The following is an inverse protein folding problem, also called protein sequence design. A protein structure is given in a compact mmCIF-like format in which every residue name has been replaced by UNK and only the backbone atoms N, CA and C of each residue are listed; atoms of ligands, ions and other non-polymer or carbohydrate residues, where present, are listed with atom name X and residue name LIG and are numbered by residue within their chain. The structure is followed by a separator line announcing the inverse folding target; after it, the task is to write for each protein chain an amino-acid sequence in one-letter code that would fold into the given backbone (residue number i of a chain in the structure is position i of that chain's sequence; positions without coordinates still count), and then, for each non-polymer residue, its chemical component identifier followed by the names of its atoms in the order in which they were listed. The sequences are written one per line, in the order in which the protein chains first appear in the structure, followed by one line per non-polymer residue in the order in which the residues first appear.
data_IF_121252868483
#
_entry.id   IF_121252868483
#
_cell.length_a   1.000
_cell.length_b   1.000
_cell.length_c   1.000
_cell.angle_alpha   90.00
_cell.angle_beta   90.00
_cell.angle_gamma   90.00
#
_symmetry.space_group_name_H-M   'P 1'
#
loop_
_entity.id
_entity.type
_entity.pdbx_description
1 polymer ?
#
# COMPACT_ATOMS: atom_id res chain seq x y z
N UNK A 1 21.84 -12.31 -47.93
CA UNK A 1 20.96 -12.70 -46.98
C UNK A 1 20.86 -14.83 -47.75
N UNK A 2 21.58 -15.51 -46.48
CA UNK A 2 21.63 -16.83 -46.53
C UNK A 2 20.91 -17.61 -46.94
N UNK A 3 20.73 -18.70 -47.77
CA UNK A 3 19.02 -19.89 -48.12
C UNK A 3 18.55 -20.72 -46.70
N UNK A 4 19.45 -19.98 -45.33
CA UNK A 4 18.60 -20.77 -44.35
C UNK A 4 17.56 -20.01 -43.51
N UNK A 5 17.34 -18.93 -44.17
CA UNK A 5 15.76 -17.93 -43.41
C UNK A 5 14.72 -18.18 -44.33
N UNK A 6 14.72 -18.83 -45.34
CA UNK A 6 14.13 -19.19 -46.43
C UNK A 6 13.04 -20.69 -45.81
N UNK A 7 14.18 -21.26 -45.36
CA UNK A 7 14.03 -22.70 -45.07
C UNK A 7 13.26 -22.62 -43.91
N UNK A 8 13.33 -21.86 -42.70
CA UNK A 8 12.76 -21.92 -41.13
C UNK A 8 11.41 -21.23 -41.37
N UNK A 9 10.83 -20.44 -42.47
CA UNK A 9 9.85 -19.95 -42.34
C UNK A 9 8.75 -20.89 -43.73
N UNK A 10 9.27 -21.74 -44.04
CA UNK A 10 8.55 -22.76 -45.09
C UNK A 10 8.05 -23.79 -44.02
N UNK A 11 8.98 -24.43 -42.86
CA UNK A 11 8.68 -25.25 -42.24
C UNK A 11 7.41 -24.60 -40.83
N UNK A 12 7.21 -23.64 -40.83
CA UNK A 12 6.53 -23.18 -39.77
C UNK A 12 5.22 -23.40 -40.08
N UNK A 13 4.90 -23.11 -41.26
CA UNK A 13 3.74 -23.31 -42.55
C UNK A 13 2.77 -24.36 -42.44
N UNK A 14 2.89 -25.37 -42.05
CA UNK A 14 2.62 -26.81 -42.35
C UNK A 14 1.85 -26.74 -41.07
N UNK A 15 0.59 -26.93 -41.05
CA UNK A 15 -0.18 -26.96 -40.04
C UNK A 15 -0.02 -28.59 -39.04
N UNK A 16 0.29 -28.37 -38.08
CA UNK A 16 0.67 -29.33 -37.29
C UNK A 16 -0.75 -30.27 -36.89
N UNK A 17 -0.40 -31.39 -38.07
CA UNK A 17 -1.15 -32.71 -37.74
C UNK A 17 -1.41 -33.40 -36.40
N UNK A 18 -2.63 -33.12 -35.00
CA UNK A 18 -2.82 -33.81 -34.07
C UNK A 18 -2.86 -34.80 -34.24
N UNK A 19 -1.71 -35.89 -33.78
CA UNK A 19 -1.97 -37.21 -33.82
C UNK A 19 -3.33 -37.83 -33.33
N UNK A 20 -3.77 -39.02 -34.18
CA UNK A 20 -5.46 -38.80 -33.61
C UNK A 20 -5.42 -39.57 -32.56
N UNK A 21 -4.52 -40.45 -31.74
CA UNK A 21 -4.19 -41.10 -30.21
C UNK A 21 -4.58 -39.79 -29.26
N UNK A 22 -4.14 -38.07 -30.27
CA UNK A 22 -4.66 -36.90 -28.93
C UNK A 22 -5.93 -36.72 -29.25
N UNK A 23 -6.54 -37.15 -30.31
CA UNK A 23 -8.06 -37.24 -30.54
C UNK A 23 -8.71 -38.06 -29.63
N UNK A 24 -8.53 -39.17 -30.01
CA UNK A 24 -9.13 -40.27 -28.80
C UNK A 24 -9.00 -40.38 -28.05
N UNK A 25 -7.60 -39.99 -27.31
CA UNK A 25 -7.64 -39.35 -25.50
C UNK A 25 -8.69 -38.71 -25.26
N UNK A 26 -8.84 -37.33 -26.31
CA UNK A 26 -9.96 -36.64 -25.90
C UNK A 26 -11.07 -36.99 -26.16
N UNK A 27 -11.74 -37.47 -26.66
CA UNK A 27 -12.63 -38.35 -27.42
C UNK A 27 -13.31 -39.30 -25.73
N UNK A 28 -12.06 -40.05 -25.63
CA UNK A 28 -12.58 -40.90 -24.39
C UNK A 28 -12.17 -39.87 -22.95
N UNK A 29 -11.81 -38.86 -23.13
CA UNK A 29 -12.00 -38.25 -21.88
C UNK A 29 -13.12 -37.59 -21.93
N UNK A 30 -13.81 -36.91 -23.05
CA UNK A 30 -15.21 -36.40 -23.29
C UNK A 30 -16.47 -37.16 -22.87
N UNK A 31 -16.57 -38.72 -23.41
CA UNK A 31 -17.20 -39.41 -23.12
C UNK A 31 -17.58 -39.66 -21.58
N UNK A 32 -16.57 -40.13 -20.99
CA UNK A 32 -16.01 -40.37 -19.33
C UNK A 32 -17.13 -39.10 -18.47
N UNK A 33 -16.68 -38.15 -19.39
CA UNK A 33 -17.48 -36.57 -18.59
C UNK A 33 -19.38 -36.87 -19.30
N UNK A 34 -19.22 -37.56 -20.59
CA UNK A 34 -20.64 -37.41 -21.02
C UNK A 34 -21.32 -38.84 -20.23
N UNK A 35 -20.99 -39.46 -19.73
CA UNK A 35 -21.51 -41.01 -19.17
C UNK A 35 -21.13 -40.88 -17.85
N UNK A 36 -20.66 -39.80 -16.88
CA UNK A 36 -20.64 -39.43 -15.49
C UNK A 36 -19.74 -40.50 -14.53
N UNK A 37 -18.85 -41.00 -15.69
CA UNK A 37 -18.09 -42.11 -14.77
C UNK A 37 -17.09 -41.16 -14.68
N UNK A 38 -16.38 -39.72 -14.73
CA UNK A 38 -15.52 -38.85 -14.01
C UNK A 38 -16.46 -38.13 -13.89
N UNK A 39 -16.47 -37.62 -12.09
CA UNK A 39 -16.64 -36.84 -11.31
C UNK A 39 -15.88 -35.77 -11.06
N UNK A 40 -15.75 -34.37 -11.50
CA UNK A 40 -15.05 -33.47 -10.43
C UNK A 40 -15.04 -33.57 -8.80
N UNK A 41 -14.20 -33.29 -8.07
CA UNK A 41 -14.43 -33.28 -6.77
C UNK A 41 -15.45 -31.66 -6.87
N UNK A 42 -16.43 -32.18 -6.18
CA UNK A 42 -17.06 -30.96 -6.03
C UNK A 42 -16.76 -30.32 -4.55
N UNK A 43 -16.26 -28.86 -4.82
CA UNK A 43 -16.34 -27.70 -3.88
C UNK A 43 -18.15 -27.78 -3.27
N UNK A 44 -18.40 -28.88 -2.58
CA UNK A 44 -19.49 -28.97 -1.55
C UNK A 44 -19.82 -27.74 -1.04
N UNK A 45 -21.04 -27.16 -1.42
CA UNK A 45 -21.39 -25.90 -0.62
C UNK A 45 -21.76 -26.25 0.97
N UNK A 46 -20.97 -26.05 1.92
CA UNK A 46 -20.89 -26.19 3.36
C UNK A 46 -21.49 -24.86 3.81
N UNK A 47 -22.95 -25.46 3.74
CA UNK A 47 -24.32 -24.72 4.17
C UNK A 47 -23.86 -23.50 5.67
N UNK A 48 -24.94 -22.63 4.82
CA UNK A 48 -24.66 -21.19 6.14
C UNK A 48 -25.06 -21.40 7.62
N UNK A 49 -25.14 -22.43 8.32
CA UNK A 49 -24.83 -22.68 9.55
C UNK A 49 -24.01 -23.59 10.43
N UNK A 50 -22.97 -23.30 10.77
CA UNK A 50 -21.82 -24.06 11.43
C UNK A 50 -20.55 -23.20 11.72
N UNK A 51 -20.27 -21.95 11.07
CA UNK A 51 -19.00 -20.88 11.42
C UNK A 51 -19.21 -20.31 12.87
N UNK A 52 -19.91 -20.43 13.97
CA UNK A 52 -19.80 -19.74 15.42
C UNK A 52 -19.04 -20.89 16.24
N UNK A 53 -18.53 -21.75 16.35
CA UNK A 53 -17.74 -22.56 16.91
C UNK A 53 -16.12 -22.85 17.65
N UNK A 54 -15.56 -22.35 16.27
CA UNK A 54 -13.90 -22.74 16.33
C UNK A 54 -13.38 -21.28 15.27
N UNK A 55 -13.31 -20.41 15.75
CA UNK A 55 -12.52 -19.18 15.79
C UNK A 55 -11.76 -18.52 17.32
N UNK A 56 -11.01 -19.01 17.74
CA UNK A 56 -10.22 -18.45 18.81
C UNK A 56 -9.68 -17.47 18.60
N UNK A 57 -9.98 -16.55 18.87
CA UNK A 57 -10.54 -14.70 19.26
C UNK A 57 -9.20 -14.68 18.19
N UNK A 58 -9.16 -14.58 17.01
CA UNK A 58 -8.69 -13.23 16.00
C UNK A 58 -8.83 -11.88 16.35
N UNK A 59 -8.70 -11.12 16.59
CA UNK A 59 -9.36 -9.44 16.76
C UNK A 59 -9.67 -9.20 15.45
N UNK A 60 -10.79 -9.41 14.86
CA UNK A 60 -11.49 -8.75 14.22
C UNK A 60 -11.80 -7.18 14.95
N UNK A 61 -11.08 -6.25 14.41
CA UNK A 61 -11.82 -4.90 15.50
C UNK A 61 -12.58 -4.65 14.27
N UNK A 62 -14.21 -5.16 14.42
CA UNK A 62 -14.77 -4.92 13.39
C UNK A 62 -15.44 -3.42 13.91
N UNK A 63 -14.75 -2.41 13.58
CA UNK A 63 -14.73 -1.21 13.72
C UNK A 63 -15.93 -0.50 13.11
N UNK A 64 -17.49 -0.55 13.78
CA UNK A 64 -18.54 -0.08 12.88
C UNK A 64 -18.33 1.83 13.18
N UNK A 65 -17.62 1.88 12.34
CA UNK A 65 -17.86 3.95 12.47
C UNK A 65 -19.40 4.44 12.20
N UNK A 66 -20.19 4.58 12.59
CA UNK A 66 -20.96 5.62 12.80
C UNK A 66 -20.54 6.87 12.56
N UNK A 67 -20.54 7.81 11.11
CA UNK A 67 -20.34 9.10 11.07
C UNK A 67 -21.13 9.62 11.59
N UNK A 68 -20.55 9.86 13.32
CA UNK A 68 -21.49 11.17 13.83
C UNK A 68 -20.55 12.25 13.99
N UNK A 69 -20.66 13.12 13.44
CA UNK A 69 -21.22 15.00 13.70
C UNK A 69 -20.87 15.68 12.26
N UNK A 70 -20.99 17.13 12.30
CA UNK A 70 -21.06 17.96 11.74
C UNK A 70 -21.80 18.34 10.24
N UNK A 71 -22.07 17.58 9.83
CA UNK A 71 -22.77 17.55 8.71
C UNK A 71 -24.61 18.16 9.16
N UNK A 72 -25.29 17.68 9.96
CA UNK A 72 -26.52 17.90 10.48
C UNK A 72 -26.90 19.54 10.30
N UNK A 73 -26.27 20.22 10.41
CA UNK A 73 -26.64 21.95 10.60
C UNK A 73 -26.67 22.21 8.95
N UNK A 74 -25.91 21.46 7.72
CA UNK A 74 -25.32 22.49 6.88
C UNK A 74 -26.09 21.48 5.62
N UNK A 75 -26.97 20.39 5.58
CA UNK A 75 -27.63 19.86 4.51
C UNK A 75 -28.54 18.55 5.13
N UNK A 76 -29.69 18.66 5.45
CA UNK A 76 -30.38 17.74 5.42
C UNK A 76 -30.83 16.39 4.53
N UNK A 77 -30.30 16.94 3.58
CA UNK A 77 -30.54 15.81 2.41
C UNK A 77 -29.08 14.65 2.66
N UNK A 78 -27.97 14.91 3.43
CA UNK A 78 -27.16 14.03 3.45
C UNK A 78 -27.06 13.35 4.73
N UNK A 79 -28.52 13.62 5.78
CA UNK A 79 -28.98 12.64 7.17
C UNK A 79 -29.43 11.59 6.79
N UNK A 80 -29.98 11.35 5.71
CA UNK A 80 -30.78 10.40 5.11
C UNK A 80 -30.20 9.16 4.44
N UNK A 81 -29.19 9.40 4.26
CA UNK A 81 -28.20 8.24 3.26
C UNK A 81 -26.96 7.96 3.81
N UNK A 82 -27.21 8.27 5.20
CA UNK A 82 -25.79 7.95 5.96
C UNK A 82 -24.80 6.34 5.89
N UNK A 83 -24.01 6.40 5.19
CA UNK A 83 -23.72 5.11 4.46
C UNK A 83 -22.72 4.09 5.99
N UNK A 84 -23.48 3.38 6.46
CA UNK A 84 -23.05 2.36 7.73
C UNK A 84 -21.81 2.00 6.84
N UNK A 85 -20.59 2.40 7.04
CA UNK A 85 -19.56 2.26 6.60
C UNK A 85 -19.22 0.52 6.54
N UNK A 86 -19.52 0.25 8.04
CA UNK A 86 -19.23 -1.08 8.23
C UNK A 86 -17.48 -1.52 8.72
N UNK A 87 -17.14 -2.76 8.29
CA UNK A 87 -15.67 -2.99 8.50
C UNK A 87 -14.84 -2.39 6.80
N UNK A 88 -14.33 -0.93 7.47
CA UNK A 88 -13.18 -1.08 6.76
C UNK A 88 -11.94 -1.12 5.93
N UNK A 89 -11.62 -1.77 8.03
CA UNK A 89 -10.35 -2.37 7.78
C UNK A 89 -10.52 -3.79 6.83
N UNK A 90 -11.82 -4.45 7.50
CA UNK A 90 -11.67 -6.10 7.06
C UNK A 90 -11.74 -5.82 5.23
N UNK A 91 -12.10 -5.21 4.62
CA UNK A 91 -12.74 -4.64 3.65
C UNK A 91 -10.91 -4.17 2.63
N UNK A 92 -10.02 -3.54 2.98
CA UNK A 92 -8.80 -2.87 2.88
C UNK A 92 -8.10 -4.44 3.31
N UNK A 93 -8.02 -5.43 4.36
CA UNK A 93 -7.37 -6.35 4.36
C UNK A 93 -7.97 -7.35 3.04
N UNK A 94 -9.09 -7.50 2.64
CA UNK A 94 -9.65 -8.34 2.19
C UNK A 94 -8.88 -8.00 0.57
N UNK A 95 -8.90 -6.81 -0.22
CA UNK A 95 -8.07 -6.43 -1.44
C UNK A 95 -6.74 -6.51 -1.15
N UNK A 96 -6.03 -6.42 0.17
CA UNK A 96 -4.48 -6.83 0.57
C UNK A 96 -4.49 -7.92 0.15
N UNK A 97 -5.08 -9.34 0.38
CA UNK A 97 -5.00 -10.49 0.39
C UNK A 97 -5.16 -10.64 -0.95
N UNK A 98 -5.74 -10.36 -1.62
CA UNK A 98 -5.90 -11.06 -3.43
C UNK A 98 -5.26 -10.02 -3.97
N UNK A 99 -4.08 -8.88 -3.45
CA UNK A 99 -3.29 -8.52 -4.41
C UNK A 99 -2.01 -9.67 -4.28
N UNK A 100 -1.12 -9.71 -5.11
CA UNK A 100 -0.52 -10.44 -5.86
C UNK A 100 0.68 -10.01 -4.81
N UNK A 101 0.98 -8.53 -4.80
CA UNK A 101 2.14 -7.99 -4.32
C UNK A 101 1.62 -7.16 -2.69
N UNK A 102 1.39 -7.73 -2.12
CA UNK A 102 0.00 -6.76 -0.79
C UNK A 102 1.48 -6.08 -0.15
N UNK A 103 0.88 -4.53 -0.36
CA UNK A 103 1.57 -3.27 0.10
C UNK A 103 2.44 -3.60 1.69
N UNK A 104 1.01 -4.07 2.67
CA UNK A 104 2.36 -3.63 3.81
C UNK A 104 1.64 -5.01 4.79
N UNK A 105 2.65 -5.40 5.38
CA UNK A 105 2.50 -6.71 6.31
C UNK A 105 0.67 -6.79 6.98
N UNK A 106 0.35 -8.17 7.37
CA UNK A 106 -0.43 -8.25 7.73
C UNK A 106 -0.77 -7.80 8.82
N UNK A 107 0.51 -8.13 9.75
CA UNK A 107 0.87 -7.93 11.37
C UNK A 107 0.58 -6.55 11.34
N UNK A 108 1.17 -5.83 10.56
CA UNK A 108 1.03 -3.88 11.03
C UNK A 108 -0.39 -3.89 10.68
N UNK A 109 -1.03 -4.16 9.87
CA UNK A 109 -2.10 -3.64 9.62
C UNK A 109 -3.40 -4.45 10.11
N UNK A 110 -3.24 -5.39 10.85
CA UNK A 110 -3.83 -5.24 12.12
C UNK A 110 -3.51 -4.35 13.37
N UNK A 111 -2.69 -4.29 13.61
CA UNK A 111 -1.84 -3.55 14.63
C UNK A 111 -2.44 -1.73 14.50
N UNK A 112 -2.42 -1.55 13.55
CA UNK A 112 -2.95 -0.35 13.10
C UNK A 112 -4.52 -0.27 13.01
N UNK A 113 -5.37 -0.90 12.67
CA UNK A 113 -6.66 -1.40 12.87
C UNK A 113 -7.00 -1.44 14.47
N UNK A 114 -6.31 -2.25 15.22
CA UNK A 114 -6.75 -2.32 16.84
C UNK A 114 -6.22 -0.98 17.18
N UNK A 115 -5.32 -0.17 17.18
CA UNK A 115 -4.82 1.33 17.59
C UNK A 115 -5.52 2.51 17.26
N UNK A 116 -6.22 2.57 15.60
CA UNK A 116 -6.69 3.60 15.28
C UNK A 116 -7.68 4.02 16.06
N UNK A 117 -8.42 5.28 16.11
CA UNK A 117 -9.50 5.73 16.60
C UNK A 117 -10.58 6.66 16.02
N UNK A 118 -11.90 6.51 15.96
CA UNK A 118 -12.48 7.45 15.07
C UNK A 118 -11.70 9.11 14.74
N UNK A 119 -11.62 9.55 13.77
CA UNK A 119 -11.05 11.17 13.65
C UNK A 119 -12.05 11.80 14.62
N UNK A 120 -11.49 12.75 15.01
CA UNK A 120 -12.07 14.05 15.15
C UNK A 120 -12.67 14.97 14.58
N UNK A 121 -13.41 16.27 14.16
CA UNK A 121 -13.87 17.10 13.90
C UNK A 121 -15.45 17.21 12.57
N UNK A 122 -15.75 18.13 12.56
CA UNK A 122 -17.02 17.84 11.66
C UNK A 122 -16.61 18.22 9.97
N UNK A 123 -15.82 18.31 8.92
CA UNK A 123 -15.41 18.10 8.19
C UNK A 123 -14.78 17.28 7.81
N UNK A 124 -15.26 16.13 8.12
CA UNK A 124 -14.04 14.41 7.69
C UNK A 124 -14.98 13.34 6.57
N UNK A 125 -16.36 14.25 6.09
CA UNK A 125 -17.07 14.09 4.84
C UNK A 125 -17.47 15.18 3.41
N UNK A 126 -17.10 14.79 2.59
CA UNK A 126 -17.15 15.64 1.62
C UNK A 126 -18.18 15.09 0.56
N UNK A 127 -18.92 15.98 -0.59
CA UNK A 127 -20.11 15.44 -1.53
C UNK A 127 -20.00 16.20 -2.57
N UNK A 128 -19.71 16.26 -3.50
CA UNK A 128 -19.80 17.00 -4.65
C UNK A 128 -20.08 15.71 -5.79
N UNK A 129 -20.86 16.31 -7.05
CA UNK A 129 -20.55 15.24 -8.45
C UNK A 129 -21.73 14.20 -8.26
N UNK A 130 -22.50 14.11 -6.98
CA UNK A 130 -22.61 12.58 -6.74
C UNK A 130 -21.43 11.78 -6.32
N UNK A 131 -20.30 12.08 -5.51
CA UNK A 131 -19.41 11.42 -5.10
C UNK A 131 -19.23 11.66 -3.81
N UNK A 132 -19.04 10.73 -3.10
CA UNK A 132 -19.29 11.20 -1.30
C UNK A 132 -17.78 10.31 -0.69
N UNK A 133 -17.09 11.14 -0.33
CA UNK A 133 -15.86 10.82 0.28
C UNK A 133 -15.82 10.74 1.96
N UNK A 134 -15.12 9.96 2.44
CA UNK A 134 -15.11 9.94 4.09
C UNK A 134 -13.88 9.54 4.90
N UNK A 135 -12.81 10.08 5.73
CA UNK A 135 -12.13 9.75 6.14
C UNK A 135 -12.79 9.15 7.78
N UNK A 136 -12.63 7.96 7.65
CA UNK A 136 -13.82 7.34 9.08
C UNK A 136 -12.39 7.09 10.62
N UNK A 137 -11.24 6.71 10.26
CA UNK A 137 -10.13 6.39 11.51
C UNK A 137 -9.16 6.98 11.13
N UNK A 138 -8.33 7.04 12.22
CA UNK A 138 -6.71 7.64 11.88
C UNK A 138 -5.79 7.19 13.56
N UNK A 139 -4.86 6.16 13.20
CA UNK A 139 -3.62 6.17 14.14
C UNK A 139 -2.31 7.07 13.84
N UNK A 140 -1.53 7.52 14.71
CA UNK A 140 0.00 8.00 14.77
C UNK A 140 0.64 7.49 15.84
N UNK A 141 1.65 7.09 15.44
CA UNK A 141 2.55 6.58 16.24
C UNK A 141 3.57 7.52 16.86
N UNK A 142 3.80 8.84 16.10
CA UNK A 142 4.60 9.93 16.21
C UNK A 142 5.22 9.65 14.90
N UNK A 143 5.81 8.87 14.25
CA UNK A 143 6.62 8.37 13.03
C UNK A 143 5.41 7.74 11.86
N UNK A 144 4.68 7.69 12.00
CA UNK A 144 3.17 7.18 11.06
C UNK A 144 2.07 8.22 11.06
N UNK A 145 1.19 8.18 10.15
CA UNK A 145 0.15 8.36 10.25
C UNK A 145 -0.48 8.07 9.45
N UNK A 146 -2.00 7.29 9.92
CA UNK A 146 -2.59 6.24 8.88
C UNK A 146 -3.95 6.85 9.57
N UNK A 147 -4.95 7.21 7.92
CA UNK A 147 -6.28 6.78 8.15
C UNK A 147 -6.72 6.17 7.14
N UNK A 148 -8.17 6.04 7.20
CA UNK A 148 -9.11 5.23 6.62
C UNK A 148 -9.67 6.50 5.31
N UNK A 149 -9.57 5.80 4.01
CA UNK A 149 -10.49 6.89 3.10
C UNK A 149 -11.30 5.75 2.54
N UNK A 150 -12.45 6.04 2.24
CA UNK A 150 -13.74 5.70 1.53
C UNK A 150 -14.49 6.35 0.30
N UNK A 151 -14.81 6.25 -0.88
CA UNK A 151 -15.62 6.98 -1.60
C UNK A 151 -16.79 6.24 -1.99
N UNK A 152 -17.98 6.60 -2.38
CA UNK A 152 -19.21 5.94 -3.01
C UNK A 152 -19.63 7.11 -4.36
N UNK A 153 -19.79 6.58 -4.86
CA UNK A 153 -20.17 7.29 -6.11
C UNK A 153 -21.64 6.43 -6.69
N UNK A 154 -22.69 7.08 -6.99
CA UNK A 154 -23.96 6.40 -7.53
C UNK A 154 -23.77 6.65 -9.55
N UNK A 155 -22.31 7.14 -9.91
CA UNK A 155 -22.22 7.35 -11.26
C UNK A 155 -21.36 5.62 -11.44
N UNK A 156 -22.74 4.73 -12.86
CA UNK A 156 -22.21 3.48 -13.14
C UNK A 156 -20.90 3.81 -13.91
N UNK A 157 -20.53 4.75 -14.38
CA UNK A 157 -18.89 4.10 -15.28
C UNK A 157 -17.79 4.72 -14.04
N UNK A 158 -18.09 5.25 -12.88
CA UNK A 158 -17.21 5.61 -12.18
C UNK A 158 -17.02 4.25 -11.17
N UNK A 159 -18.67 3.53 -10.86
CA UNK A 159 -18.64 2.50 -9.86
C UNK A 159 -18.09 0.66 -11.04
N UNK A 160 -17.77 1.14 -12.45
CA UNK A 160 -17.47 0.21 -13.42
C UNK A 160 -15.73 -0.13 -12.58
N UNK A 161 -15.21 0.92 -12.48
CA UNK A 161 -13.49 0.94 -11.86
C UNK A 161 -13.41 -0.45 -11.35
N UNK A 162 -12.35 -0.42 -10.81
CA UNK A 162 -11.52 -1.46 -10.23
C UNK A 162 -10.37 -0.57 -8.92
N UNK A 163 -10.66 0.64 -9.53
CA UNK A 163 -9.69 1.99 -8.64
C UNK A 163 -9.95 3.26 -9.27
N UNK A 164 -10.28 4.38 -8.19
CA UNK A 164 -9.98 5.45 -8.51
C UNK A 164 -9.02 6.28 -7.73
N UNK A 165 -8.72 7.14 -8.58
CA UNK A 165 -7.54 8.22 -8.86
C UNK A 165 -8.17 9.62 -8.22
N UNK A 166 -7.94 10.15 -7.17
CA UNK A 166 -7.96 11.71 -6.54
C UNK A 166 -6.34 12.30 -6.73
N UNK A 167 -7.60 13.19 -7.60
CA UNK A 167 -6.80 14.23 -8.65
C UNK A 167 -6.93 15.81 -8.04
N UNK A 168 -5.90 16.28 -8.44
CA UNK A 168 -6.09 18.06 -7.88
C UNK A 168 -5.31 18.95 -9.40
N UNK A 169 -5.89 20.23 -9.95
CA UNK A 169 -5.29 20.60 -10.71
C UNK A 169 -4.25 21.82 -10.24
N UNK A 170 -3.00 22.18 -10.73
CA UNK A 170 -2.12 23.35 -10.24
C UNK A 170 -3.08 24.66 -10.63
N UNK A 171 -2.97 25.87 -10.13
CA UNK A 171 -3.34 27.39 -10.77
C UNK A 171 -3.06 27.78 -12.24
N UNK A 172 -3.59 27.56 -13.24
CA UNK A 172 -2.87 27.79 -14.65
C UNK A 172 -2.16 26.26 -15.34
N UNK A 173 -2.61 25.16 -14.73
CA UNK A 173 -2.33 23.92 -15.54
C UNK A 173 -3.33 23.10 -15.99
N UNK A 174 -3.58 22.87 -16.83
CA UNK A 174 -4.48 21.95 -17.37
C UNK A 174 -4.24 20.45 -17.17
N UNK A 175 -3.05 20.06 -16.60
CA UNK A 175 -2.83 18.64 -16.07
C UNK A 175 -3.40 18.35 -14.58
N UNK A 176 -3.70 17.77 -14.84
CA UNK A 176 -4.37 16.75 -13.08
C UNK A 176 -2.88 16.47 -12.61
N UNK A 177 -3.06 16.16 -11.35
CA UNK A 177 -1.91 15.67 -10.43
C UNK A 177 -2.51 15.13 -9.59
N UNK A 178 -2.10 13.94 -8.42
CA UNK A 178 -2.44 13.60 -7.70
C UNK A 178 -2.57 14.48 -6.59
N UNK A 179 -3.96 14.25 -5.57
CA UNK A 179 -4.54 15.19 -4.80
C UNK A 179 -3.31 15.35 -3.56
N UNK A 180 -3.39 16.81 -3.34
CA UNK A 180 -2.08 16.79 -2.00
C UNK A 180 -2.67 16.69 -0.49
N UNK A 181 -1.86 16.47 0.05
CA UNK A 181 -2.27 16.19 1.55
C UNK A 181 -1.82 17.53 2.23
N UNK A 182 -2.57 17.47 3.46
CA UNK A 182 -1.48 18.74 4.19
C UNK A 182 -1.93 18.35 5.89
N UNK A 183 -0.51 18.42 6.47
CA UNK A 183 -0.47 18.38 8.14
C UNK A 183 -0.14 19.48 8.36
N UNK A 184 -1.33 20.04 9.44
CA UNK A 184 -1.02 21.17 10.19
C UNK A 184 -0.99 22.55 9.33
N UNK A 185 -1.54 22.14 8.14
CA UNK A 185 -1.43 23.54 7.33
C UNK A 185 0.07 23.54 6.24
N UNK A 186 0.64 22.62 6.72
CA UNK A 186 2.39 21.85 5.47
C UNK A 186 1.89 21.51 4.64
N UNK A 187 1.86 21.59 3.40
CA UNK A 187 2.14 20.50 2.28
C UNK A 187 2.74 19.15 2.38
N UNK A 188 2.21 17.88 2.35
CA UNK A 188 3.10 16.87 2.53
C UNK A 188 2.56 15.45 1.43
N UNK A 189 3.34 14.72 1.33
CA UNK A 189 2.67 13.31 0.76
C UNK A 189 2.63 12.27 1.27
N UNK A 190 1.53 11.15 1.02
CA UNK A 190 1.54 10.25 1.52
C UNK A 190 2.66 9.17 0.62
N UNK A 191 2.96 7.82 1.17
CA UNK A 191 3.83 6.69 0.67
C UNK A 191 3.07 6.36 -0.71
N UNK A 192 1.60 5.74 -0.73
CA UNK A 192 1.16 5.28 -2.00
C UNK A 192 0.21 6.67 -2.41
N UNK A 193 0.30 6.34 -3.70
CA UNK A 193 -1.00 6.99 -4.95
C UNK A 193 -2.18 6.93 -3.64
N UNK A 194 -2.94 8.42 -4.08
CA UNK A 194 -4.20 7.92 -3.24
C UNK A 194 -5.19 7.90 -4.78
N UNK A 195 -5.16 6.45 -4.17
CA UNK A 195 -6.18 5.21 -5.11
C UNK A 195 -7.16 4.38 -4.65
N UNK A 196 -8.18 4.69 -4.54
CA UNK A 196 -9.08 4.13 -3.68
C UNK A 196 -9.29 2.50 -4.35
N UNK A 197 -8.93 1.36 -3.96
CA UNK A 197 -9.63 0.28 -5.07
C UNK A 197 -10.69 0.03 -4.22
N UNK A 198 -11.89 -0.56 -5.23
CA UNK A 198 -13.16 -1.31 -5.15
C UNK A 198 -13.08 -2.20 -4.48
N UNK A 199 -14.34 -2.34 -3.31
CA UNK A 199 -14.02 -3.51 -2.54
C UNK A 199 -15.12 -4.12 -2.92
N UNK A 200 -15.95 -5.51 -2.47
CA UNK A 200 -16.32 -6.69 -2.97
C UNK A 200 -18.23 -6.04 -2.78
N UNK A 201 -18.36 -4.88 -2.16
CA UNK A 201 -19.67 -4.52 -1.94
C UNK A 201 -19.29 -3.45 -2.59
N UNK A 202 -18.86 -2.67 -3.47
CA UNK A 202 -18.65 -1.85 -4.30
C UNK A 202 -18.30 -0.29 -3.45
N UNK A 203 -17.70 -0.18 -2.70
CA UNK A 203 -17.10 0.73 -1.83
C UNK A 203 -15.38 0.90 -2.44
N UNK A 204 -15.47 2.20 -2.56
CA UNK A 204 -13.92 2.45 -3.08
C UNK A 204 -13.18 2.50 -1.54
N UNK A 205 -12.08 2.08 -1.35
CA UNK A 205 -11.46 2.32 -0.06
C UNK A 205 -9.86 2.27 0.16
N UNK A 206 -9.07 2.70 0.79
CA UNK A 206 -7.65 2.80 1.00
C UNK A 206 -7.05 2.84 2.58
N UNK A 207 -6.05 3.13 2.81
CA UNK A 207 -5.33 2.92 3.79
C UNK A 207 -4.30 4.03 3.48
N UNK A 208 -4.49 5.48 3.87
CA UNK A 208 -3.66 6.33 3.27
C UNK A 208 -2.53 6.09 5.16
N UNK A 209 -1.46 6.25 4.29
CA UNK A 209 -0.37 6.32 5.44
C UNK A 209 1.23 7.84 4.71
N UNK A 210 0.91 8.53 5.98
CA UNK A 210 1.89 9.95 5.80
C UNK A 210 2.76 9.35 6.61
N UNK A 211 3.98 9.29 6.02
CA UNK A 211 5.35 9.38 6.85
C UNK A 211 5.71 10.22 7.68
N UNK A 212 6.69 10.15 9.00
CA UNK A 212 7.05 11.64 9.40
C UNK A 212 8.03 11.72 8.47
N UNK A 213 9.08 11.77 7.71
CA UNK A 213 10.16 11.76 7.14
C UNK A 213 9.62 12.91 5.83
N UNK A 214 8.34 12.66 5.54
CA UNK A 214 8.13 13.98 4.46
C UNK A 214 7.58 15.08 5.25
N UNK A 215 7.60 15.16 6.45
CA UNK A 215 6.98 16.47 7.32
C UNK A 215 8.64 17.45 7.43
N UNK A 216 8.09 18.60 7.66
CA UNK A 216 9.43 19.72 8.07
C UNK A 216 9.84 18.81 9.22
N UNK A 217 8.92 19.38 10.39
CA UNK A 217 9.34 19.07 12.04
C UNK A 217 10.01 17.40 11.93
N UNK A 218 9.95 16.56 11.00
CA UNK A 218 10.64 14.73 10.91
C UNK A 218 9.80 14.20 12.27
N UNK A 219 8.47 14.66 12.99
CA UNK A 219 7.62 14.10 14.10
C UNK A 219 6.70 14.72 14.03
N UNK A 220 5.29 13.95 14.10
CA UNK A 220 4.11 14.39 14.07
C UNK A 220 4.23 14.94 15.40
N UNK A 221 2.87 16.08 15.76
CA UNK A 221 2.82 16.82 17.32
C UNK A 221 1.90 16.05 17.97
N UNK A 222 1.44 15.78 19.07
CA UNK A 222 0.20 15.50 20.01
C UNK A 222 -0.80 15.82 19.12
N UNK A 223 -1.28 16.65 18.62
CA UNK A 223 -2.47 16.95 17.56
C UNK A 223 -2.32 17.54 16.81
N UNK A 224 -2.37 16.66 15.59
CA UNK A 224 -2.73 16.60 14.41
C UNK A 224 -4.01 16.59 13.46
N UNK A 225 -3.41 17.95 12.73
CA UNK A 225 -4.96 18.12 11.56
C UNK A 225 -4.68 17.72 10.52
N UNK A 226 -5.05 17.43 9.86
CA UNK A 226 -5.01 17.04 8.58
C UNK A 226 -6.25 17.00 7.39
N UNK A 227 -5.66 18.29 6.40
CA UNK A 227 -6.76 18.32 5.38
C UNK A 227 -6.29 17.76 4.03
N UNK A 228 -7.08 17.79 3.11
CA UNK A 228 -6.96 17.31 1.40
C UNK A 228 -7.61 18.43 0.89
N UNK A 229 -7.79 19.03 -0.56
CA UNK A 229 -8.52 19.41 -1.57
C UNK A 229 -7.87 18.86 -2.64
N UNK A 230 -9.24 18.32 -3.02
CA UNK A 230 -9.14 16.71 -4.25
C UNK A 230 -10.54 18.00 -5.43
N UNK A 231 -9.17 18.02 -6.67
CA UNK A 231 -10.09 18.66 -7.61
C UNK A 231 -11.23 17.91 -8.65
N UNK A 232 -10.35 16.42 -8.77
CA UNK A 232 -11.06 15.54 -9.59
C UNK A 232 -10.58 14.27 -9.21
N UNK A 233 -11.51 12.94 -9.80
CA UNK A 233 -11.33 11.76 -9.77
C UNK A 233 -11.66 11.17 -10.78
N UNK A 234 -10.13 10.51 -11.01
CA UNK A 234 -10.44 9.38 -12.19
C UNK A 234 -10.80 8.16 -11.77
N UNK A 235 -10.98 7.24 -13.64
CA UNK A 235 -11.20 5.51 -13.22
C UNK A 235 -10.53 5.31 -13.88
N UNK A 236 -9.86 3.97 -12.99
CA UNK A 236 -8.93 3.37 -13.37
C UNK A 236 -9.23 1.77 -13.22
N UNK A 237 -8.95 0.57 -14.71
CA UNK A 237 -8.99 -0.63 -14.34
C UNK A 237 -7.69 -1.48 -14.62
N UNK A 238 -7.73 -2.22 -13.97
CA UNK A 238 -6.00 -2.66 -14.02
C UNK A 238 -5.89 -3.19 -15.14
N UNK A 239 -6.56 -4.09 -15.62
CA UNK A 239 -6.49 -4.92 -17.25
C UNK A 239 -7.03 -3.92 -18.68
N UNK A 240 -6.96 -2.71 -18.26
CA UNK A 240 -7.23 -1.69 -19.27
C UNK A 240 -5.63 -1.51 -20.32
N UNK A 241 -5.89 -1.64 -21.28
CA UNK A 241 -5.04 -0.96 -22.11
C UNK A 241 -4.62 0.78 -21.80
N UNK A 242 -3.32 1.21 -22.26
CA UNK A 242 -3.21 2.42 -22.25
C UNK A 242 -3.87 2.78 -23.19
N UNK A 243 -4.62 4.11 -23.11
CA UNK A 243 -5.41 4.73 -23.97
C UNK A 243 -4.24 6.08 -24.70
N UNK A 244 -3.72 6.17 -25.41
CA UNK A 244 -2.56 7.25 -25.60
C UNK A 244 -3.28 8.82 -26.20
N UNK A 245 -4.39 8.36 -26.88
CA UNK A 245 -5.49 9.64 -27.52
C UNK A 245 -5.92 10.46 -26.20
N UNK A 246 -6.03 9.69 -24.93
CA UNK A 246 -6.54 10.27 -23.67
C UNK A 246 -5.12 11.41 -22.69
N UNK A 247 -5.10 12.34 -23.06
CA UNK A 247 -4.04 13.01 -22.55
C UNK A 247 -4.14 12.91 -20.58
N UNK A 248 -2.39 12.39 -20.40
CA UNK A 248 -2.68 12.16 -18.97
C UNK A 248 -3.10 10.67 -18.22
N UNK A 249 -3.18 9.35 -19.08
CA UNK A 249 -3.97 8.42 -18.78
C UNK A 249 -3.76 8.13 -17.82
N UNK A 250 -2.39 7.65 -17.51
CA UNK A 250 -2.36 7.24 -16.18
C UNK A 250 -2.62 7.65 -15.33
N UNK A 251 -2.87 8.99 -14.84
CA UNK A 251 -3.88 9.32 -14.19
C UNK A 251 -5.42 9.38 -13.87
N UNK A 252 -6.00 10.55 -15.11
CA UNK A 252 -6.93 10.59 -14.99
C UNK A 252 -7.75 9.34 -15.72
N UNK A 253 -7.35 8.20 -16.33
CA UNK A 253 -8.03 6.99 -16.67
C UNK A 253 -8.85 7.36 -17.84
N UNK A 254 -10.04 6.05 -18.32
CA UNK A 254 -10.55 5.95 -19.03
C UNK A 254 -11.62 6.78 -18.85
N UNK A 255 -12.30 7.49 -17.66
CA UNK A 255 -12.93 8.79 -17.16
C UNK A 255 -12.59 9.81 -16.17
N UNK A 256 -12.60 10.61 -15.87
CA UNK A 256 -12.31 11.63 -15.10
C UNK A 256 -13.67 12.50 -14.56
N UNK A 257 -13.64 12.93 -13.33
CA UNK A 257 -14.57 13.72 -13.06
C UNK A 257 -14.44 15.28 -12.17
N UNK A 258 -14.61 16.08 -12.63
CA UNK A 258 -14.11 17.35 -12.06
C UNK A 258 -15.06 17.79 -10.98
N UNK A 259 -14.69 18.15 -10.10
CA UNK A 259 -15.21 18.84 -9.19
C UNK A 259 -14.34 19.29 -7.86
N UNK A 260 -15.01 19.22 -6.49
CA UNK A 260 -14.58 20.13 -5.27
C UNK A 260 -14.76 19.21 -4.15
N UNK A 261 -13.94 18.45 -3.60
CA UNK A 261 -14.05 17.63 -2.28
C UNK A 261 -13.15 18.25 -1.39
N UNK A 262 -13.45 19.00 0.12
CA UNK A 262 -12.51 19.59 0.94
C UNK A 262 -12.99 18.64 2.34
N UNK A 263 -11.60 17.87 2.41
CA UNK A 263 -11.56 17.07 3.79
C UNK A 263 -11.11 17.45 5.04
N UNK A 264 -11.66 17.44 5.91
CA UNK A 264 -10.48 17.85 7.22
C UNK A 264 -11.11 17.26 8.58
N UNK A 265 -9.88 16.60 9.22
CA UNK A 265 -10.25 16.31 10.27
C UNK A 265 -8.73 16.09 11.51
N UNK A 266 -9.26 15.72 12.47
CA UNK A 266 -7.67 15.62 13.18
C UNK A 266 -7.83 14.48 13.46
N UNK A 267 -6.60 14.03 14.41
CA UNK A 267 -5.85 12.95 14.48
C UNK A 267 -5.11 13.16 16.01
N UNK A 268 -4.65 12.29 16.96
CA UNK A 268 -3.84 12.73 18.01
C UNK A 268 -2.98 11.42 18.04
N UNK A 269 -1.49 11.53 18.00
CA UNK A 269 -0.65 10.99 18.36
C UNK A 269 -0.34 10.14 19.52
N UNK A 270 0.01 9.05 19.27
CA UNK A 270 0.14 8.25 20.41
C UNK A 270 1.11 7.42 20.63
N UNK A 271 2.65 8.01 21.18
CA UNK A 271 4.07 7.00 21.06
C UNK A 271 4.18 5.77 22.31
N UNK A 272 2.88 5.47 22.62
CA UNK A 272 2.99 4.59 24.32
C UNK A 272 3.80 3.13 24.09
N UNK A 273 3.46 3.03 22.47
CA UNK A 273 3.65 1.67 22.29
C UNK A 273 5.27 1.16 22.00
N UNK A 274 5.69 2.38 21.25
CA UNK A 274 7.00 2.80 20.91
C UNK A 274 8.23 1.91 21.59
N UNK A 275 8.93 1.44 20.99
CA UNK A 275 10.37 0.84 21.88
C UNK A 275 11.60 1.37 21.02
N UNK A 276 12.05 2.29 21.63
CA UNK A 276 13.62 3.28 21.19
C UNK A 276 14.71 2.36 21.58
N UNK A 277 15.87 2.38 20.58
CA UNK A 277 17.17 1.94 21.56
C UNK A 277 17.86 2.95 20.80
N UNK A 278 19.18 3.18 21.08
CA UNK A 278 20.34 4.27 20.36
C UNK A 278 21.79 2.75 20.82
N UNK A 279 21.33 2.44 19.92
CA UNK A 279 22.88 0.92 19.77
C UNK A 279 24.19 1.49 19.87
N UNK A 280 24.14 2.75 19.20
CA UNK A 280 25.63 3.04 18.23
C UNK A 280 25.66 2.33 17.92
N UNK A 281 25.96 1.01 17.97
CA UNK A 281 26.81 -0.06 16.86
C UNK A 281 27.27 0.01 15.47
N UNK A 282 28.64 -0.06 15.63
CA UNK A 282 29.69 0.22 14.42
C UNK A 282 29.95 -1.02 13.51
N UNK A 283 30.28 -0.85 12.04
CA UNK A 283 31.12 -1.75 11.82
C UNK A 283 31.59 -0.87 10.14
N UNK A 284 32.76 -1.15 10.06
CA UNK A 284 33.31 -0.57 8.79
C UNK A 284 32.99 1.34 8.44
N UNK A 285 32.89 1.66 9.67
CA UNK A 285 32.71 3.67 9.59
C UNK A 285 30.86 3.66 9.60
N UNK A 286 30.19 2.27 9.44
CA UNK A 286 28.62 2.47 9.23
C UNK A 286 28.17 2.75 10.58
N UNK A 287 27.13 3.28 10.93
CA UNK A 287 26.63 2.95 12.73
C UNK A 287 25.25 3.77 12.23
N UNK A 288 24.81 2.41 13.62
CA UNK A 288 23.20 2.62 13.75
C UNK A 288 22.84 2.91 14.57
N UNK A 289 22.85 4.55 14.93
CA UNK A 289 22.72 5.25 15.81
C UNK A 289 21.23 4.88 16.51
N UNK A 290 19.89 5.20 16.28
CA UNK A 290 18.89 4.77 16.57
C UNK A 290 17.80 4.03 15.54
N UNK A 291 17.25 3.13 16.59
CA UNK A 291 15.89 2.03 15.78
C UNK A 291 14.45 2.56 17.05
N UNK A 292 13.65 2.72 16.23
CA UNK A 292 12.55 2.67 17.04
C UNK A 292 11.53 1.54 16.31
N UNK A 293 11.05 0.79 17.13
CA UNK A 293 10.24 -0.10 16.91
C UNK A 293 8.48 0.06 17.17
N UNK A 294 7.75 0.03 16.26
CA UNK A 294 5.97 0.54 16.55
C UNK A 294 5.13 -0.15 16.35
N UNK A 295 3.93 -0.03 16.20
CA UNK A 295 3.12 -1.08 16.01
C UNK A 295 2.68 -1.45 14.55
N UNK A 296 3.43 -0.13 13.83
CA UNK A 296 3.02 -0.64 12.62
C UNK A 296 4.74 -0.51 11.62
N UNK A 297 5.60 0.01 12.28
CA UNK A 297 7.00 -0.18 10.95
C UNK A 297 8.21 -0.07 12.12
N UNK A 298 9.42 -0.43 11.81
CA UNK A 298 10.60 -0.52 12.31
C UNK A 298 11.16 1.04 11.45
N UNK A 299 11.59 1.83 12.14
CA UNK A 299 12.45 2.67 12.12
C UNK A 299 13.75 3.10 12.61
N UNK A 300 14.76 3.51 11.31
CA UNK A 300 16.22 3.55 11.51
C UNK A 300 16.71 4.31 11.28
N UNK A 301 17.57 5.31 12.26
CA UNK A 301 18.84 6.23 11.54
C UNK A 301 20.25 5.41 11.52
N UNK A 302 20.63 5.70 10.23
CA UNK A 302 21.73 4.95 9.81
C UNK A 302 23.02 5.99 9.19
N UNK A 303 23.96 6.11 9.77
CA UNK A 303 24.76 6.91 9.17
C UNK A 303 25.98 6.00 8.22
N UNK A 304 26.29 6.97 7.38
CA UNK A 304 27.32 6.10 6.23
C UNK A 304 28.21 7.21 5.91
N UNK A 305 29.90 6.64 5.94
CA UNK A 305 30.84 7.86 5.60
C UNK A 305 31.31 7.40 4.24
N UNK A 306 31.77 8.95 4.19
CA UNK A 306 32.45 9.56 2.80
C UNK A 306 32.77 8.19 1.72
N UNK A 307 33.81 7.46 2.27
CA UNK A 307 34.06 6.32 1.59
C UNK A 307 33.18 6.01 0.64
N UNK A 308 32.13 5.40 1.18
CA UNK A 308 31.13 4.92 0.59
C UNK A 308 29.97 5.19 0.07
N UNK A 309 30.20 6.71 -0.11
CA UNK A 309 29.37 7.16 -1.16
C UNK A 309 28.98 6.76 -2.65
N UNK A 310 30.57 6.24 -3.35
CA UNK A 310 30.40 6.23 -4.69
C UNK A 310 30.13 4.32 -5.14
N UNK A 311 29.90 3.46 -3.55
CA UNK A 311 30.23 2.31 -3.67
C UNK A 311 28.47 2.50 -3.72
N UNK A 312 27.72 3.31 -3.41
CA UNK A 312 26.02 3.16 -3.00
C UNK A 312 25.31 2.07 -2.20
N UNK A 313 26.08 1.81 -1.05
CA UNK A 313 25.61 1.00 -0.15
C UNK A 313 24.36 0.39 -0.25
N UNK A 314 23.55 -0.81 -0.39
CA UNK A 314 22.69 -1.38 -0.03
C UNK A 314 22.57 -2.19 1.23
N UNK A 315 21.46 -1.86 2.00
CA UNK A 315 21.23 -1.82 3.30
C UNK A 315 19.97 -3.70 3.35
N UNK A 316 20.25 -4.23 3.98
CA UNK A 316 19.51 -5.45 4.31
C UNK A 316 19.32 -5.81 5.95
N UNK A 317 17.86 -5.62 6.63
CA UNK A 317 17.85 -5.63 7.88
C UNK A 317 17.09 -7.03 7.93
N UNK A 318 17.67 -7.57 9.09
CA UNK A 318 17.32 -9.29 9.17
C UNK A 318 16.76 -9.52 11.08
N UNK A 319 16.25 -10.53 11.14
CA UNK A 319 15.64 -11.06 12.64
C UNK A 319 16.78 -11.70 13.27
N UNK A 320 16.53 -12.33 13.96
CA UNK A 320 18.08 -12.79 14.71
C UNK A 320 18.19 -14.52 14.33
N UNK A 321 16.42 -14.68 13.70
CA UNK A 321 16.17 -15.83 12.68
C UNK A 321 16.50 -16.10 11.45
N UNK A 322 17.10 -14.74 11.00
CA UNK A 322 17.47 -14.58 9.89
C UNK A 322 16.27 -14.35 8.57
N UNK A 323 15.09 -14.19 9.03
CA UNK A 323 13.98 -13.50 8.11
C UNK A 323 14.53 -12.11 8.01
N UNK A 324 14.54 -11.62 6.77
CA UNK A 324 14.87 -10.43 6.07
C UNK A 324 13.23 -9.53 6.46
N UNK A 325 13.23 -8.39 6.79
CA UNK A 325 12.45 -7.28 7.06
C UNK A 325 12.30 -6.60 6.03
N UNK A 326 11.82 -6.26 5.13
CA UNK A 326 11.88 -5.25 3.57
C UNK A 326 11.60 -4.02 4.50
N UNK A 327 12.25 -3.08 3.42
CA UNK A 327 12.11 -1.47 3.58
C UNK A 327 11.05 -1.10 2.84
N UNK A 328 10.41 -0.27 3.01
CA UNK A 328 9.05 0.54 2.95
C UNK A 328 9.31 1.55 2.68
N UNK A 329 10.26 2.72 2.63
CA UNK A 329 10.59 4.23 2.20
C UNK A 329 12.36 4.40 2.94
N UNK A 330 12.75 5.08 2.20
CA UNK A 330 13.99 5.60 3.03
C UNK A 330 14.09 7.08 2.63
N UNK A 331 14.56 8.23 3.57
CA UNK A 331 14.82 9.88 3.16
C UNK A 331 16.60 9.44 3.01
N UNK A 332 17.21 10.21 2.41
CA UNK A 332 19.09 10.32 2.44
C UNK A 332 19.22 11.98 3.13
N UNK A 333 19.79 11.88 3.56
CA UNK A 333 20.45 13.09 3.61
C UNK A 333 21.69 13.37 3.52
N UNK A 334 22.45 13.99 2.66
CA UNK A 334 23.55 14.14 1.85
C UNK A 334 24.35 15.22 2.58
N UNK A 335 25.30 15.06 3.09
CA UNK A 335 26.14 16.29 3.78
C UNK A 335 27.04 16.41 2.58
N UNK A 336 28.14 17.96 3.00
CA UNK A 336 28.98 18.21 1.79
C UNK A 336 30.32 17.69 2.41
N UNK A 337 30.16 16.92 3.06
CA UNK A 337 31.10 16.25 2.95
C UNK A 337 32.07 14.72 2.44
N UNK A 338 30.64 14.37 1.70
CA UNK A 338 30.14 13.04 1.13
C UNK A 338 29.64 12.03 2.29
N UNK A 339 29.66 12.29 3.72
CA UNK A 339 28.52 11.41 4.39
C UNK A 339 27.65 11.59 4.58
N UNK A 340 26.69 10.44 4.07
CA UNK A 340 25.57 9.84 4.46
C UNK A 340 24.56 10.18 5.78
N UNK A 341 23.10 10.40 5.90
CA UNK A 341 22.19 10.02 7.08
C UNK A 341 21.38 9.52 6.33
N UNK A 342 21.09 8.18 6.64
CA UNK A 342 19.75 7.44 6.50
C UNK A 342 18.85 7.39 6.49
N UNK A 343 17.63 7.55 7.11
CA UNK A 343 16.25 7.64 8.06
C UNK A 343 15.44 6.23 6.67
N UNK A 344 15.63 5.34 7.57
CA UNK A 344 14.94 3.70 6.74
C UNK A 344 13.76 3.43 7.72
N UNK A 345 12.96 3.44 6.94
CA UNK A 345 11.83 2.81 7.50
C UNK A 345 11.16 1.46 6.97
N UNK A 346 11.62 0.34 7.83
CA UNK A 346 11.08 -1.58 7.61
C UNK A 346 9.74 -1.83 7.94
N UNK A 347 9.02 -2.67 7.23
CA UNK A 347 8.20 -3.53 7.63
C UNK A 347 8.32 -3.53 9.11
N UNK A 348 7.27 -4.17 9.71
CA UNK A 348 6.79 -4.20 11.40
C UNK A 348 7.55 -5.59 11.70
N UNK A 349 7.90 -5.26 12.82
CA UNK A 349 8.32 -6.95 13.60
C UNK A 349 8.50 -6.96 14.76
N UNK A 350 8.28 -7.90 15.62
CA UNK A 350 8.26 -8.40 16.93
C UNK A 350 9.65 -9.15 17.65
N UNK A 351 10.24 -8.87 16.83
CA UNK A 351 12.11 -9.24 17.15
C UNK A 351 12.60 -8.13 17.77
N UNK A 352 13.79 -8.47 18.89
CA UNK A 352 14.58 -7.25 19.81
C UNK A 352 15.72 -7.59 19.40
N UNK A 353 16.11 -8.24 18.43
CA UNK A 353 17.64 -9.19 18.33
C UNK A 353 17.35 -8.80 16.79
N UNK A 354 18.56 -8.00 15.85
CA UNK A 354 18.59 -7.49 14.67
C UNK A 354 19.82 -7.53 13.93
N UNK A 355 20.13 -8.11 12.68
CA UNK A 355 21.39 -7.77 12.40
C UNK A 355 20.84 -6.82 11.08
N UNK A 356 21.98 -5.80 11.02
CA UNK A 356 21.80 -5.17 9.25
C UNK A 356 23.20 -5.35 8.70
N UNK A 357 22.92 -5.61 7.21
CA UNK A 357 23.97 -5.92 6.37
C UNK A 357 23.79 -5.14 5.37
N UNK A 358 25.50 -4.42 5.08
CA UNK A 358 25.22 -3.39 4.32
C UNK A 358 26.11 -4.30 2.91
N UNK A 359 25.83 -3.51 1.55
CA UNK A 359 26.46 -4.66 0.28
C UNK A 359 26.68 -3.22 -0.16
N UNK A 360 28.34 -3.54 -1.06
CA UNK A 360 28.73 -2.76 -2.36
C UNK A 360 28.19 -3.24 -3.23
N UNK A 361 27.36 -2.60 -3.51
CA UNK A 361 26.52 -2.48 -4.81
C UNK A 361 27.01 -2.44 -6.32
N UNK A 362 28.35 -1.77 -5.84
CA UNK A 362 28.85 -0.86 -7.55
C UNK A 362 30.41 -1.95 -7.43
N UNK A 363 31.17 -2.79 -6.26
CA UNK A 363 31.94 -3.35 -5.96
C UNK A 363 32.09 -4.70 -6.83
N UNK A 364 33.27 -5.18 -7.10
CA UNK A 364 33.24 -6.42 -7.73
C UNK A 364 32.42 -7.54 -6.86
N UNK A 365 31.98 -8.65 -8.22
CA UNK A 365 30.82 -9.77 -7.28
C UNK A 365 31.57 -10.23 -6.19
N UNK A 366 30.88 -10.77 -4.85
CA UNK A 366 30.94 -11.94 -4.60
C UNK A 366 31.53 -13.59 -5.40
N UNK A 367 32.08 -14.42 -4.75
CA UNK A 367 32.54 -16.03 -5.53
C UNK A 367 31.30 -16.29 -6.02
N UNK A 368 30.14 -15.68 -5.98
CA UNK A 368 28.49 -16.25 -6.28
C UNK A 368 27.95 -15.35 -6.78
N UNK A 369 28.48 -14.53 -7.51
CA UNK A 369 28.50 -13.30 -8.28
C UNK A 369 27.20 -12.02 -7.84
N UNK A 370 26.95 -12.14 -6.84
CA UNK A 370 26.35 -11.57 -5.66
C UNK A 370 27.22 -9.86 -5.68
N UNK A 371 25.89 -8.97 -4.96
CA UNK A 371 27.04 -7.89 -4.01
C UNK A 371 27.78 -8.35 -3.22
N UNK A 372 29.36 -7.55 -3.07
CA UNK A 372 29.85 -8.02 -1.87
C UNK A 372 29.09 -7.84 -0.48
N UNK A 373 28.67 -8.04 0.60
CA UNK A 373 29.07 -7.69 1.70
C UNK A 373 29.91 -7.35 2.26
N UNK A 374 29.92 -5.91 2.82
CA UNK A 374 30.97 -4.92 3.26
C UNK A 374 31.01 -4.63 5.14
N UNK A 375 29.46 -5.16 5.53
CA UNK A 375 29.36 -4.76 7.15
C UNK A 375 28.55 -5.88 7.70
N UNK A 376 28.28 -6.01 8.81
CA UNK A 376 27.07 -6.67 9.20
C UNK A 376 27.91 -6.18 11.23
N UNK A 377 26.34 -5.74 11.11
CA UNK A 377 26.24 -5.21 12.65
C UNK A 377 24.63 -5.21 13.38
N UNK A 378 25.10 -6.72 14.28
CA UNK A 378 24.18 -6.95 15.08
C UNK A 378 23.90 -5.40 16.75
N UNK A 379 22.49 -5.84 16.49
CA UNK A 379 21.87 -4.82 17.83
C UNK A 379 21.02 -5.02 18.11
N UNK A 380 20.45 -4.72 19.26
CA UNK A 380 19.30 -5.21 20.39
C UNK A 380 17.99 -3.90 20.32
N UNK A 381 16.82 -3.91 20.72
CA UNK A 381 16.30 -3.12 20.96
C UNK A 381 15.45 -3.71 21.92
N UNK A 382 15.54 -3.55 23.48
CA UNK A 382 14.62 -3.96 24.27
C UNK A 382 13.43 -2.97 24.85
#
# INVERSE_FOLDING_TARGET
MGNSDISIKETLKEDVKIPEIVNDSLDEAYDKIRKDEVRMKSLRSRSKKRLYRKLGVAAAAACMVLVLTGVFFVNPALAKDIPILGDLFGRIQEIRDNHPYPEKDKTAYENIAKHSEPVKDPTNVAEDQGITMTVSDAYCDGYDLYFTLSLQTGDEELNAADQLNLLCYRDGDPIAFFAWLYVNGEETYSTYTLSPAKSEDGLFVTLVRVPAMNIEAGKFPEDVTVSMDIGAVGAQKFDEPYHEEIKNYERVGYKCVEGSWKLQFKASSDTSQNRTAKPEAENNGFVVEEVTLTPSNAHMVLHIPAEWEPKNPAVVLMDAQGNRIQDESEKIIKNDDGTEVRYITFDHSDANDFVLQMYDKNGEPDENGGPRMIAEIPFSVE
#
